data_IF_417424814262
#
_entry.id   IF_417424814262
#
_cell.length_a   1.000
_cell.length_b   1.000
_cell.length_c   1.000
_cell.angle_alpha   90.00
_cell.angle_beta   90.00
_cell.angle_gamma   90.00
#
_symmetry.space_group_name_H-M   'P 1'
#
loop_
_entity.id
_entity.type
_entity.pdbx_description
1 polymer ?
#
# COMPACT_ATOMS: atom_id res chain seq x y z
N UNK A 1 54.96 13.69 38.34
CA UNK A 1 54.24 15.10 38.05
C UNK A 1 55.19 16.00 37.69
N UNK A 2 55.56 16.13 36.30
CA UNK A 2 56.88 16.86 36.42
C UNK A 2 56.21 18.17 35.69
N UNK A 3 56.48 19.55 36.23
CA UNK A 3 56.02 21.13 36.02
C UNK A 3 56.83 20.95 34.63
N UNK A 4 56.04 21.69 33.34
CA UNK A 4 56.79 21.83 32.34
C UNK A 4 57.69 23.18 32.61
N UNK A 5 58.53 23.52 32.04
CA UNK A 5 59.96 24.36 31.74
C UNK A 5 59.31 25.67 31.41
N UNK A 6 59.40 26.65 32.19
CA UNK A 6 59.38 28.21 32.02
C UNK A 6 59.19 28.59 30.31
N UNK A 7 60.17 27.92 29.65
CA UNK A 7 60.17 28.07 28.30
C UNK A 7 59.21 27.61 27.32
N UNK A 8 58.51 26.18 27.91
CA UNK A 8 57.27 25.81 26.73
C UNK A 8 55.97 26.61 27.63
N UNK A 9 56.12 27.36 28.26
CA UNK A 9 54.37 28.29 28.85
C UNK A 9 54.60 29.41 28.13
N UNK A 10 55.89 29.87 27.01
CA UNK A 10 55.96 30.89 26.22
C UNK A 10 55.27 30.09 24.92
N UNK A 11 55.87 29.03 24.54
CA UNK A 11 55.48 28.85 23.36
C UNK A 11 53.51 28.65 23.31
N UNK A 12 52.92 28.12 24.35
CA UNK A 12 51.90 27.55 24.66
C UNK A 12 50.83 28.69 24.00
N UNK A 13 51.18 30.18 24.41
CA UNK A 13 49.79 30.94 23.90
C UNK A 13 50.29 31.58 22.66
N UNK A 14 50.79 31.66 22.51
CA UNK A 14 51.85 32.19 20.75
C UNK A 14 51.44 30.71 19.61
N UNK A 15 51.26 29.77 19.98
CA UNK A 15 50.56 28.52 19.58
C UNK A 15 49.41 28.32 19.08
N UNK A 16 48.47 28.77 20.11
CA UNK A 16 47.30 28.65 20.52
C UNK A 16 46.57 30.01 19.62
N UNK A 17 47.43 31.09 20.32
CA UNK A 17 47.28 32.62 19.03
C UNK A 17 47.45 32.49 17.55
N UNK A 18 48.15 31.36 17.19
CA UNK A 18 48.52 31.30 16.06
C UNK A 18 47.47 30.16 15.20
N UNK A 19 46.73 29.45 16.06
CA UNK A 19 45.93 28.08 15.91
C UNK A 19 44.45 29.20 15.40
N UNK A 20 44.25 29.88 16.73
CA UNK A 20 42.80 31.28 17.00
C UNK A 20 42.83 31.62 15.60
N UNK A 21 44.26 32.12 14.25
CA UNK A 21 44.41 33.79 13.66
C UNK A 21 43.65 32.61 12.45
N UNK A 22 43.38 31.70 12.30
CA UNK A 22 42.59 31.11 11.16
C UNK A 22 41.07 31.75 10.92
N UNK A 23 41.09 32.94 11.43
CA UNK A 23 39.59 33.32 10.81
C UNK A 23 39.80 33.20 9.43
N UNK A 24 38.94 32.33 9.06
CA UNK A 24 39.03 31.93 7.69
C UNK A 24 37.64 33.13 7.56
N UNK A 25 38.01 34.43 7.18
CA UNK A 25 37.36 35.25 6.60
C UNK A 25 36.57 34.30 5.11
N UNK A 26 35.43 33.55 5.30
CA UNK A 26 35.17 33.35 4.56
C UNK A 26 34.00 33.75 3.89
N UNK A 27 34.44 34.83 2.52
CA UNK A 27 33.92 35.72 2.06
C UNK A 27 32.46 34.63 1.48
N UNK A 28 31.42 34.81 1.85
CA UNK A 28 30.19 33.78 1.29
C UNK A 28 29.90 34.85 -0.21
N UNK A 29 30.15 33.49 -1.08
CA UNK A 29 29.67 34.17 -2.47
C UNK A 29 28.02 34.62 -2.86
N UNK A 30 28.00 35.94 -3.62
CA UNK A 30 26.49 35.92 -2.84
C UNK A 30 25.62 34.71 -3.22
N UNK A 31 26.03 33.81 -4.46
CA UNK A 31 24.98 32.62 -4.43
C UNK A 31 24.70 31.90 -3.63
N UNK A 32 25.73 31.43 -2.47
CA UNK A 32 25.84 31.15 -1.61
C UNK A 32 24.74 31.76 0.14
N UNK A 33 25.11 33.03 -0.07
CA UNK A 33 24.21 33.44 0.75
C UNK A 33 22.16 33.79 0.56
N UNK A 34 22.57 34.10 -1.14
CA UNK A 34 21.29 33.79 -1.65
C UNK A 34 20.20 32.07 -1.37
N UNK A 35 21.26 31.15 -1.32
CA UNK A 35 21.07 29.93 -1.13
C UNK A 35 20.54 29.83 0.27
N UNK A 36 21.58 29.98 1.07
CA UNK A 36 21.24 30.47 2.90
C UNK A 36 20.21 31.43 3.32
N UNK A 37 19.57 32.47 2.45
CA UNK A 37 19.00 32.95 2.75
C UNK A 37 17.21 32.94 2.41
N UNK A 38 17.23 32.21 0.90
CA UNK A 38 16.67 32.26 0.26
C UNK A 38 15.66 30.75 0.50
N UNK A 39 16.70 29.66 0.89
CA UNK A 39 16.74 28.00 0.40
C UNK A 39 17.15 27.92 1.58
N UNK A 40 16.93 27.84 3.10
CA UNK A 40 17.82 27.40 3.96
C UNK A 40 18.05 25.82 3.91
N UNK A 41 19.09 25.07 3.69
CA UNK A 41 19.13 23.75 3.75
C UNK A 41 18.71 23.07 4.85
N UNK A 42 17.39 22.60 5.43
CA UNK A 42 17.17 21.84 6.11
C UNK A 42 17.65 20.57 5.86
N UNK A 43 18.71 20.31 6.29
CA UNK A 43 18.92 19.08 5.94
C UNK A 43 18.31 18.00 7.31
N UNK A 44 16.85 18.03 6.92
CA UNK A 44 16.26 16.99 7.84
C UNK A 44 16.68 15.86 6.73
N UNK A 45 17.38 14.93 7.38
CA UNK A 45 17.80 13.56 6.78
C UNK A 45 16.83 12.87 6.88
N UNK A 46 16.12 12.71 5.68
CA UNK A 46 14.93 11.63 6.16
C UNK A 46 14.71 10.58 6.42
N UNK A 47 15.15 10.19 7.17
CA UNK A 47 15.64 8.74 7.17
C UNK A 47 14.33 7.74 7.78
N UNK A 48 13.36 8.25 7.28
CA UNK A 48 11.94 7.74 7.53
C UNK A 48 11.99 6.05 6.75
N UNK A 49 12.57 5.79 6.31
CA UNK A 49 13.16 4.11 6.13
C UNK A 49 14.08 3.38 6.98
N UNK A 50 14.40 4.44 8.00
CA UNK A 50 15.36 4.04 9.11
C UNK A 50 14.87 4.16 10.09
N UNK A 51 13.28 5.40 10.59
CA UNK A 51 12.88 5.48 11.44
C UNK A 51 11.44 4.42 11.92
N UNK A 52 10.91 3.83 10.41
CA UNK A 52 9.74 3.08 10.33
C UNK A 52 10.49 1.97 9.65
N UNK A 53 9.45 0.88 10.41
CA UNK A 53 9.77 0.06 9.53
C UNK A 53 9.22 -0.36 7.95
N UNK A 54 9.72 -1.59 7.12
CA UNK A 54 8.80 -1.66 5.91
C UNK A 54 7.47 -1.93 5.58
N UNK A 55 6.50 -1.08 5.05
CA UNK A 55 5.03 -1.73 5.58
C UNK A 55 4.05 -2.42 4.60
N UNK A 56 5.33 -1.92 3.29
CA UNK A 56 4.75 -2.94 2.20
C UNK A 56 4.54 -4.90 2.34
N UNK A 57 5.05 -5.01 3.22
CA UNK A 57 4.55 -6.39 3.65
C UNK A 57 3.69 -6.67 4.02
N UNK A 58 2.92 -5.80 5.15
CA UNK A 58 1.74 -5.76 5.61
C UNK A 58 0.53 -5.75 4.65
N UNK A 59 0.96 -4.51 3.73
CA UNK A 59 -0.32 -4.50 2.99
C UNK A 59 -0.54 -5.91 2.17
N UNK A 60 0.49 -6.21 1.63
CA UNK A 60 0.77 -7.42 0.49
C UNK A 60 0.14 -8.75 1.65
N UNK A 61 0.15 -9.11 2.28
CA UNK A 61 -0.20 -10.09 3.65
C UNK A 61 -1.94 -10.02 3.37
N UNK A 62 -1.86 -8.91 3.54
CA UNK A 62 -3.53 -8.59 3.56
C UNK A 62 -4.45 -8.71 2.41
N UNK A 63 -3.52 -8.47 1.47
CA UNK A 63 -4.13 -8.62 -0.13
C UNK A 63 -3.93 -9.96 -0.42
N UNK A 64 -3.44 -10.83 -0.12
CA UNK A 64 -3.22 -12.23 -0.54
C UNK A 64 -4.03 -12.99 0.18
N UNK A 65 -3.83 -13.02 1.84
CA UNK A 65 -4.77 -13.42 2.51
C UNK A 65 -5.84 -13.35 1.78
N UNK A 66 -6.89 -12.25 1.26
CA UNK A 66 -8.02 -12.32 1.24
C UNK A 66 -8.16 -12.44 -0.18
N UNK A 67 -7.74 -12.28 -1.16
CA UNK A 67 -7.64 -12.73 -2.69
C UNK A 67 -7.70 -14.33 -2.58
N UNK A 68 -6.73 -14.60 -2.11
CA UNK A 68 -6.15 -16.28 -2.32
C UNK A 68 -8.01 -17.01 -1.77
N UNK A 69 -8.31 -17.06 -0.55
CA UNK A 69 -9.55 -17.66 -0.57
C UNK A 69 -10.62 -17.38 -1.27
N UNK A 70 -10.91 -15.94 -1.92
CA UNK A 70 -11.79 -15.76 -2.39
C UNK A 70 -11.81 -16.31 -4.18
N UNK A 71 -10.48 -16.55 -5.19
CA UNK A 71 -9.96 -17.12 -5.89
C UNK A 71 -10.39 -18.37 -5.76
N UNK A 72 -10.33 -19.15 -4.75
CA UNK A 72 -10.72 -20.52 -4.66
C UNK A 72 -12.33 -20.92 -4.48
N UNK A 73 -12.85 -19.95 -3.85
CA UNK A 73 -14.09 -19.97 -3.78
C UNK A 73 -14.91 -19.51 -5.01
N UNK A 74 -14.35 -18.92 -6.06
CA UNK A 74 -14.80 -18.40 -7.44
C UNK A 74 -14.47 -19.61 -8.38
N UNK A 75 -13.06 -19.98 -8.10
CA UNK A 75 -13.10 -21.23 -8.70
C UNK A 75 -13.67 -22.85 -8.50
N UNK A 76 -14.34 -22.71 -6.96
CA UNK A 76 -15.69 -23.59 -6.95
C UNK A 76 -15.00 -25.15 -6.36
N UNK A 77 -13.50 -24.88 -5.73
CA UNK A 77 -12.57 -25.68 -4.83
C UNK A 77 -13.70 -26.10 -3.67
N UNK A 78 -13.34 -27.32 -3.67
CA UNK A 78 -14.44 -28.35 -2.96
C UNK A 78 -15.27 -27.87 -2.57
N UNK A 79 -16.29 -27.44 -3.71
CA UNK A 79 -17.74 -27.09 -3.44
C UNK A 79 -17.46 -25.81 -3.09
N UNK A 80 -16.60 -25.35 -3.01
CA UNK A 80 -16.83 -23.76 -2.14
C UNK A 80 -17.65 -22.60 -3.56
N UNK A 81 -18.24 -21.99 -2.74
CA UNK A 81 -18.95 -20.57 -3.78
C UNK A 81 -20.20 -19.87 -3.36
N UNK A 82 -21.34 -19.47 -3.83
CA UNK A 82 -22.13 -18.80 -3.01
C UNK A 82 -21.84 -17.08 -3.69
N UNK A 83 -22.76 -16.51 -3.35
CA UNK A 83 -22.84 -15.10 -3.54
C UNK A 83 -21.88 -14.17 -3.04
N UNK A 84 -20.42 -13.73 -3.75
CA UNK A 84 -19.41 -13.15 -3.08
C UNK A 84 -18.49 -14.17 -1.74
N UNK A 85 -18.79 -15.34 -2.14
CA UNK A 85 -18.07 -16.13 -0.72
C UNK A 85 -17.87 -15.43 0.51
N UNK A 86 -19.70 -15.14 0.57
CA UNK A 86 -19.96 -14.44 1.89
C UNK A 86 -19.41 -15.16 3.34
N UNK A 87 -18.89 -16.32 3.20
CA UNK A 87 -17.88 -16.90 4.60
C UNK A 87 -16.75 -16.20 4.63
N UNK A 88 -16.33 -15.90 3.76
CA UNK A 88 -15.06 -14.79 4.07
C UNK A 88 -15.75 -12.96 3.98
N UNK A 89 -16.68 -12.87 4.59
CA UNK A 89 -17.05 -11.55 4.91
C UNK A 89 -16.12 -10.77 5.84
N UNK A 90 -15.86 -11.77 7.13
CA UNK A 90 -14.59 -11.21 8.14
C UNK A 90 -13.42 -11.05 7.53
N UNK A 91 -12.56 -11.87 6.34
CA UNK A 91 -11.79 -11.87 6.09
C UNK A 91 -11.37 -10.80 4.75
N UNK A 92 -12.77 -10.23 4.43
CA UNK A 92 -12.79 -8.97 3.56
C UNK A 92 -12.20 -7.86 4.43
N UNK A 93 -13.39 -7.65 5.75
CA UNK A 93 -13.12 -6.35 6.65
C UNK A 93 -12.19 -6.28 7.12
N UNK A 94 -11.25 -7.59 7.92
CA UNK A 94 -10.27 -7.46 9.02
C UNK A 94 -9.23 -7.60 8.25
N UNK A 95 -8.61 -8.44 7.18
CA UNK A 95 -6.97 -8.66 6.21
C UNK A 95 -7.55 -7.57 4.89
N UNK A 96 -8.63 -8.14 4.29
CA UNK A 96 -8.56 -7.00 2.77
C UNK A 96 -8.44 -5.53 3.43
N UNK A 97 -9.51 -5.38 4.09
CA UNK A 97 -9.95 -4.09 4.84
C UNK A 97 -8.56 -3.24 5.81
N UNK A 98 -9.18 -3.22 6.89
CA UNK A 98 -8.54 -2.64 8.29
C UNK A 98 -6.76 -3.11 8.13
N UNK A 99 -6.42 -4.15 7.75
CA UNK A 99 -4.90 -4.68 7.69
C UNK A 99 -4.19 -3.79 6.49
N UNK A 100 -4.49 -4.19 5.59
CA UNK A 100 -4.02 -3.63 3.73
C UNK A 100 -4.60 -1.66 4.29
N UNK A 101 -5.23 -1.01 4.85
CA UNK A 101 -5.54 -0.06 5.50
C UNK A 101 -4.22 0.51 5.99
N UNK A 102 -4.04 -0.20 6.80
CA UNK A 102 -2.73 0.56 7.96
C UNK A 102 -1.48 0.22 6.84
N UNK A 103 -1.13 -0.67 6.07
CA UNK A 103 -0.50 -1.14 5.33
C UNK A 103 0.22 -0.06 4.23
N UNK A 104 -1.40 1.26 3.71
CA UNK A 104 -1.59 1.35 2.90
C UNK A 104 -0.94 3.28 3.57
N UNK A 105 -1.63 3.04 4.62
CA UNK A 105 -1.22 4.77 5.56
C UNK A 105 0.63 4.72 5.93
N UNK A 106 1.07 3.51 5.98
CA UNK A 106 2.46 3.34 6.17
C UNK A 106 3.05 3.69 4.73
N UNK A 107 2.87 2.76 3.70
CA UNK A 107 3.29 3.51 2.58
C UNK A 107 2.75 5.10 2.10
N UNK A 108 1.99 5.65 2.36
CA UNK A 108 1.68 7.04 2.71
C UNK A 108 2.79 7.99 3.71
N UNK A 109 3.47 7.36 4.55
CA UNK A 109 4.01 8.31 5.50
C UNK A 109 5.32 7.77 4.92
N UNK A 110 5.95 6.68 4.41
CA UNK A 110 7.12 6.64 3.78
C UNK A 110 7.19 7.67 2.20
N UNK A 111 6.10 7.96 2.05
CA UNK A 111 6.51 8.72 0.72
C UNK A 111 6.00 8.15 -0.55
N UNK A 112 5.42 7.21 -0.24
CA UNK A 112 5.73 6.14 -1.71
C UNK A 112 3.69 6.09 -2.35
N UNK A 113 4.15 7.07 -3.28
CA UNK A 113 2.48 7.38 -3.14
C UNK A 113 1.75 6.22 -4.25
N UNK A 114 2.51 5.86 -5.14
CA UNK A 114 1.59 4.69 -6.55
C UNK A 114 1.25 3.23 -5.27
N UNK A 115 2.03 2.76 -4.42
CA UNK A 115 1.54 1.44 -3.65
C UNK A 115 0.92 1.72 -2.38
N UNK A 116 0.68 3.25 -2.17
CA UNK A 116 -0.30 4.06 -1.42
C UNK A 116 -1.62 3.70 -1.97
N UNK A 117 -1.11 4.67 -2.89
CA UNK A 117 -3.20 4.57 -3.78
C UNK A 117 -2.91 3.36 -4.03
N UNK A 118 -2.93 2.36 -4.53
CA UNK A 118 -3.21 1.21 -5.28
C UNK A 118 -3.67 0.66 -3.98
N UNK A 119 -2.78 0.53 -2.67
CA UNK A 119 -3.58 -0.57 -1.29
C UNK A 119 -4.59 0.63 -0.39
N UNK A 120 -4.70 1.83 -0.73
CA UNK A 120 -5.85 2.42 -0.53
C UNK A 120 -7.12 2.14 -1.34
N UNK A 121 -7.08 1.83 -2.47
CA UNK A 121 -8.20 1.86 -3.44
C UNK A 121 -8.52 0.37 -3.02
N UNK A 122 -7.66 -0.80 -3.15
CA UNK A 122 -8.36 -2.02 -2.99
C UNK A 122 -8.47 -2.58 -1.39
N UNK A 123 -7.91 -1.22 -0.63
CA UNK A 123 -8.85 -1.87 0.86
C UNK A 123 -10.43 -1.56 1.11
N UNK A 124 -10.81 -0.33 0.22
CA UNK A 124 -11.86 0.22 0.31
C UNK A 124 -12.70 -0.74 -0.60
N UNK A 125 -12.26 -1.22 -1.65
CA UNK A 125 -12.80 -2.52 -2.20
C UNK A 125 -13.29 -3.41 -1.44
N UNK A 126 -12.14 -4.03 -0.38
CA UNK A 126 -12.99 -4.91 -0.04
C UNK A 126 -13.73 -4.51 1.81
N UNK A 127 -12.97 -3.57 1.92
CA UNK A 127 -14.61 -2.95 2.71
C UNK A 127 -16.09 -2.44 2.40
N UNK A 128 -16.69 -2.37 1.29
CA UNK A 128 -17.35 -2.53 -0.02
C UNK A 128 -17.64 -3.87 -0.08
N UNK A 129 -17.09 -4.20 -0.37
CA UNK A 129 -17.87 -5.95 -0.37
C UNK A 129 -18.36 -6.73 0.99
N UNK A 130 -17.44 -6.33 1.99
CA UNK A 130 -17.67 -7.06 3.69
C UNK A 130 -19.29 -6.13 3.50
N UNK A 131 -19.17 -4.82 3.61
CA UNK A 131 -20.60 -3.77 3.86
C UNK A 131 -22.16 -4.93 3.14
N UNK A 132 -21.55 -5.01 1.86
CA UNK A 132 -22.63 -5.20 1.15
C UNK A 132 -23.10 -6.66 1.31
N UNK A 133 -22.57 -7.66 2.12
CA UNK A 133 -22.38 -8.86 2.25
C UNK A 133 -23.07 -8.80 4.01
N UNK A 134 -22.79 -7.66 4.59
CA UNK A 134 -22.86 -7.74 6.03
C UNK A 134 -24.57 -7.43 6.37
N UNK A 135 -25.32 -8.25 7.18
CA UNK A 135 -27.19 -7.90 6.89
C UNK A 135 -27.22 -6.63 7.94
N UNK A 136 -26.48 -5.85 8.55
CA UNK A 136 -26.25 -4.69 9.18
C UNK A 136 -27.10 -3.23 8.06
N UNK A 137 -25.86 -3.49 6.94
CA UNK A 137 -25.93 -2.52 5.53
C UNK A 137 -27.34 -2.73 4.42
N UNK A 138 -27.82 -4.10 4.78
CA UNK A 138 -29.02 -4.30 4.35
C UNK A 138 -29.27 -4.16 2.78
N UNK A 139 -28.14 -3.90 2.41
CA UNK A 139 -27.78 -3.85 0.61
C UNK A 139 -28.55 -5.10 -0.35
N UNK A 140 -28.55 -5.76 0.10
CA UNK A 140 -29.56 -7.10 -0.20
C UNK A 140 -31.37 -7.06 -0.08
N UNK A 141 -31.50 -7.27 1.08
CA UNK A 141 -32.79 -6.82 1.35
C UNK A 141 -33.70 -5.88 0.68
N UNK A 142 -32.89 -4.60 0.34
CA UNK A 142 -33.68 -3.48 -0.27
C UNK A 142 -34.01 -4.16 -1.36
N UNK A 143 -34.01 -4.98 -2.15
CA UNK A 143 -34.33 -5.55 -3.71
C UNK A 143 -34.88 -6.77 -3.18
N UNK A 144 -35.54 -7.15 -2.05
CA UNK A 144 -36.18 -8.05 -1.86
C UNK A 144 -37.82 -7.71 -2.45
N UNK A 145 -38.61 -8.55 -2.86
CA UNK A 145 -39.97 -8.19 -2.97
C UNK A 145 -40.59 -8.94 -1.62
N UNK A 146 -39.93 -9.62 -0.92
CA UNK A 146 -41.12 -10.49 0.11
C UNK A 146 -40.36 -9.99 1.62
N UNK A 147 -40.84 -10.54 2.89
CA UNK A 147 -40.43 -10.30 4.15
C UNK A 147 -39.26 -10.91 4.34
N UNK A 148 -38.52 -12.12 3.05
CA UNK A 148 -37.47 -12.12 3.69
C UNK A 148 -35.94 -11.62 2.66
N UNK A 149 -34.85 -11.27 3.23
CA UNK A 149 -33.44 -10.53 2.71
C UNK A 149 -33.05 -11.12 1.40
N UNK A 150 -32.99 -12.61 1.70
CA UNK A 150 -32.25 -13.72 0.67
C UNK A 150 -33.09 -13.15 -0.37
N UNK A 151 -34.37 -12.96 -0.76
CA UNK A 151 -35.03 -13.11 -2.16
C UNK A 151 -34.43 -11.84 -2.68
N UNK A 152 -34.21 -10.95 -2.09
CA UNK A 152 -33.17 -9.90 -2.95
C UNK A 152 -31.77 -10.49 -3.75
N UNK A 153 -31.82 -11.26 -3.70
CA UNK A 153 -30.48 -11.90 -4.35
C UNK A 153 -31.12 -12.70 -5.60
N UNK A 154 -32.69 -13.44 -5.80
CA UNK A 154 -32.63 -13.61 -7.24
C UNK A 154 -33.16 -12.90 -7.71
N UNK A 155 -33.17 -11.63 -7.39
CA UNK A 155 -33.66 -10.11 -8.54
C UNK A 155 -32.19 -9.99 -9.03
N UNK A 156 -32.53 -9.95 -10.59
CA UNK A 156 -31.66 -9.47 -11.65
C UNK A 156 -31.34 -7.89 -11.74
N UNK A 157 -31.74 -7.27 -11.03
CA UNK A 157 -31.66 -5.76 -10.64
C UNK A 157 -30.27 -5.57 -9.74
N UNK A 158 -30.23 -6.14 -8.61
CA UNK A 158 -29.17 -6.25 -7.91
C UNK A 158 -27.85 -7.02 -8.30
N UNK A 159 -27.57 -7.45 -9.51
CA UNK A 159 -26.85 -7.76 -9.73
C UNK A 159 -26.73 -6.54 -10.88
N UNK A 160 -27.01 -6.01 -11.81
CA UNK A 160 -27.18 -5.09 -12.75
C UNK A 160 -26.63 -3.85 -11.82
N UNK A 161 -27.15 -3.63 -10.37
CA UNK A 161 -26.38 -2.47 -9.99
C UNK A 161 -24.84 -2.50 -9.55
N UNK A 162 -24.86 -4.03 -8.86
CA UNK A 162 -23.55 -4.41 -8.09
C UNK A 162 -22.34 -4.39 -9.22
N UNK A 163 -23.06 -4.72 -10.53
CA UNK A 163 -21.85 -5.14 -11.66
C UNK A 163 -21.21 -3.89 -12.06
N UNK A 164 -22.00 -2.48 -12.14
CA UNK A 164 -21.64 -1.24 -12.18
C UNK A 164 -20.45 -1.46 -11.07
N UNK A 165 -20.27 -1.30 -9.95
CA UNK A 165 -19.05 -0.85 -9.16
C UNK A 165 -17.86 -1.92 -9.51
N UNK A 166 -18.36 -2.80 -9.88
CA UNK A 166 -17.14 -3.93 -10.34
C UNK A 166 -16.46 -3.60 -12.03
N UNK A 167 -17.44 -2.95 -12.60
CA UNK A 167 -17.02 -2.41 -13.57
C UNK A 167 -15.61 -1.27 -13.47
N UNK A 168 -16.54 0.02 -12.42
CA UNK A 168 -15.90 0.89 -12.36
C UNK A 168 -14.72 0.72 -11.78
N UNK A 169 -14.48 -0.23 -10.86
CA UNK A 169 -13.38 -0.98 -10.24
C UNK A 169 -12.30 -1.51 -10.88
N UNK A 170 -12.77 -2.29 -12.27
CA UNK A 170 -11.93 -2.77 -13.56
C UNK A 170 -10.90 -2.03 -14.05
N UNK A 171 -11.68 -1.36 -14.53
CA UNK A 171 -11.50 0.69 -14.88
C UNK A 171 -10.41 1.17 -14.53
N UNK A 172 -10.31 0.87 -13.23
CA UNK A 172 -9.19 1.83 -11.65
C UNK A 172 -7.94 1.06 -12.30
N UNK A 173 -8.18 -0.62 -11.76
CA UNK A 173 -7.39 -1.49 -12.60
C UNK A 173 -6.46 -1.55 -13.36
N UNK A 174 -7.19 -1.19 -14.68
CA UNK A 174 -6.45 -0.90 -15.84
C UNK A 174 -5.78 0.72 -15.88
N UNK A 175 -5.74 0.96 -15.01
CA UNK A 175 -5.00 2.14 -15.08
C UNK A 175 -4.59 2.27 -14.17
N UNK A 176 -4.00 1.76 -13.36
CA UNK A 176 -3.31 0.68 -12.07
C UNK A 176 -2.20 0.13 -13.39
N UNK A 177 -2.60 -0.50 -13.69
CA UNK A 177 -1.61 -1.59 -14.76
C UNK A 177 -1.08 -0.97 -15.54
N UNK A 178 -1.12 0.01 -16.55
CA UNK A 178 -0.92 0.92 -17.06
C UNK A 178 -0.16 1.69 -16.21
N UNK A 179 0.34 2.26 -15.25
CA UNK A 179 1.13 3.36 -14.32
C UNK A 179 2.16 2.87 -13.62
N UNK A 180 1.99 1.05 -13.44
CA UNK A 180 2.75 0.51 -13.06
C UNK A 180 3.76 -0.19 -14.21
N UNK A 181 3.73 -0.51 -15.41
CA UNK A 181 4.58 -0.61 -16.56
C UNK A 181 5.82 0.27 -16.12
N UNK A 182 6.00 1.73 -15.82
CA UNK A 182 6.98 2.35 -15.37
C UNK A 182 8.05 2.12 -14.21
N UNK A 183 7.41 1.08 -13.18
CA UNK A 183 7.82 1.30 -12.16
C UNK A 183 8.18 -0.09 -11.69
N UNK A 184 7.66 -1.07 -11.36
CA UNK A 184 7.74 -2.04 -10.88
C UNK A 184 7.00 -3.49 -11.42
N UNK A 185 7.78 -4.59 -12.59
CA UNK A 185 7.26 -5.47 -12.95
C UNK A 185 6.73 -6.59 -12.29
N UNK A 186 6.61 -6.79 -10.90
CA UNK A 186 5.65 -7.25 -10.05
C UNK A 186 4.80 -6.93 -9.79
N UNK A 187 4.17 -5.27 -9.90
CA UNK A 187 3.28 -4.62 -9.71
C UNK A 187 2.18 -4.92 -11.28
N UNK A 188 3.31 -5.35 -11.98
CA UNK A 188 2.60 -5.39 -13.51
C UNK A 188 1.80 -6.70 -13.79
N UNK A 189 2.82 -7.91 -13.40
CA UNK A 189 2.41 -8.93 -12.99
C UNK A 189 0.90 -9.54 -13.01
N UNK A 190 0.83 -8.29 -11.22
CA UNK A 190 -0.02 -8.84 -10.70
C UNK A 190 -1.25 -8.39 -11.24
N UNK A 191 -1.35 -6.70 -11.44
CA UNK A 191 -2.65 -6.68 -12.51
C UNK A 191 -2.72 -7.03 -13.68
N UNK A 192 -1.71 -7.18 -14.41
CA UNK A 192 -2.01 -8.55 -15.74
C UNK A 192 -2.93 -9.37 -15.40
N UNK A 193 -2.88 -10.04 -14.33
CA UNK A 193 -3.17 -11.67 -14.02
C UNK A 193 -4.37 -11.46 -13.76
N UNK A 194 -4.66 -10.51 -12.63
CA UNK A 194 -6.44 -9.38 -12.48
C UNK A 194 -7.47 -9.47 -13.84
N UNK A 195 -6.72 -8.60 -14.76
CA UNK A 195 -7.32 -8.43 -16.12
C UNK A 195 -7.33 -9.60 -16.87
N UNK A 196 -6.41 -10.71 -16.95
CA UNK A 196 -6.15 -11.36 -17.90
C UNK A 196 -7.21 -12.81 -17.23
N UNK A 197 -7.89 -12.62 -16.20
CA UNK A 197 -8.85 -13.65 -15.93
C UNK A 197 -10.18 -13.67 -16.82
N UNK A 198 -10.28 -13.52 -18.22
CA UNK A 198 -11.36 -14.46 -18.53
C UNK A 198 -11.28 -15.83 -19.01
N UNK A 199 -12.27 -16.19 -18.00
CA UNK A 199 -13.06 -17.44 -17.66
C UNK A 199 -13.07 -18.33 -18.83
N UNK A 200 -12.07 -19.23 -19.23
CA UNK A 200 -12.08 -20.78 -20.51
C UNK A 200 -12.49 -21.67 -19.50
N UNK A 201 -13.67 -22.07 -19.60
CA UNK A 201 -14.31 -23.25 -19.06
C UNK A 201 -13.88 -24.75 -20.35
N UNK A 202 -13.15 -25.72 -20.35
CA UNK A 202 -14.17 -26.69 -19.68
C UNK A 202 -13.19 -27.94 -19.32
N UNK A 203 -13.86 -29.31 -18.57
CA UNK A 203 -13.92 -29.89 -17.25
C UNK A 203 -12.72 -31.13 -17.33
N UNK A 204 -12.66 -31.58 -16.21
CA UNK A 204 -12.27 -32.59 -15.96
C UNK A 204 -10.62 -32.92 -14.87
N UNK A 205 -10.57 -33.20 -14.18
CA UNK A 205 -9.79 -34.02 -13.10
C UNK A 205 -8.37 -34.35 -12.96
N UNK A 206 -8.22 -34.02 -11.93
CA UNK A 206 -6.72 -33.97 -11.29
C UNK A 206 -5.35 -34.09 -11.61
N UNK A 207 -4.13 -33.51 -11.03
CA UNK A 207 -3.04 -33.79 -10.68
C UNK A 207 -2.42 -32.11 -11.74
N UNK A 208 -1.12 -31.59 -11.58
CA UNK A 208 -0.24 -31.11 -12.11
C UNK A 208 -0.72 -29.92 -12.11
N UNK A 209 0.64 -28.88 -11.22
CA UNK A 209 0.94 -27.67 -11.35
C UNK A 209 0.19 -26.64 -10.99
N UNK A 210 1.03 -25.56 -10.32
CA UNK A 210 2.00 -25.00 -10.05
C UNK A 210 1.86 -24.01 -9.00
N UNK A 211 2.61 -23.57 -8.28
CA UNK A 211 3.11 -22.22 -7.73
C UNK A 211 2.51 -21.07 -8.96
N UNK A 212 1.58 -20.24 -7.90
CA UNK A 212 1.38 -18.78 -8.53
C UNK A 212 0.21 -18.32 -8.15
N UNK A 213 0.30 -17.34 -7.15
CA UNK A 213 -0.65 -16.49 -6.67
C UNK A 213 -1.38 -16.93 -5.21
#
# INVERSE_FOLDING_TARGET
>A
MSIPSSKDRSILPDEMAEATRQTTNMTIPAALFEQLYLAPKTQVKGHLRETFGNPTPIALGGFILTTTPVSMALLGWQGAGGFLAGANAGVFFWLGGIMTLLGAIGEWILGNTFPATVFFTFSCFWLTLSATISPDFNAIGLYSTTTNPADGLAQPQFYSTFSFFLVAMAMVCVVFMVASLRTNIFFFLMFALLVACRKRSPPLTHTCLFFLF
#
